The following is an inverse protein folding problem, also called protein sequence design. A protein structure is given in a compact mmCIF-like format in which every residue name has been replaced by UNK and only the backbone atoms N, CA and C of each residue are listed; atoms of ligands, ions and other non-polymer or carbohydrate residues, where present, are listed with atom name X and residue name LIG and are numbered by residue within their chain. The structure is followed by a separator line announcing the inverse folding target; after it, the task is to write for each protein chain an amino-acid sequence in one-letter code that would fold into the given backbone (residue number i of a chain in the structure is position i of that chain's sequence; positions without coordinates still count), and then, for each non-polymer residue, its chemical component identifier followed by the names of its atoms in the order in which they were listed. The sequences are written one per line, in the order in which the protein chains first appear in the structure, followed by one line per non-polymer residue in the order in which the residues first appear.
data_IF_531935291555
#
_entry.id   IF_531935291555
#
_cell.length_a   1.000
_cell.length_b   1.000
_cell.length_c   1.000
_cell.angle_alpha   90.00
_cell.angle_beta   90.00
_cell.angle_gamma   90.00
#
_symmetry.space_group_name_H-M   'P 1'
#
loop_
_entity.id
_entity.type
_entity.pdbx_description
1 polymer ?
#
# COMPACT_ATOMS: atom_id res chain seq x y z
N UNK A 1 -14.00 9.29 -9.76
CA UNK A 1 -13.38 8.78 -8.40
C UNK A 1 -12.15 8.68 -9.00
N UNK A 2 -11.27 8.59 -7.40
CA UNK A 2 -9.70 8.36 -7.61
C UNK A 2 -10.13 7.66 -6.31
N UNK A 3 -9.27 6.20 -6.37
CA UNK A 3 -8.73 5.48 -5.37
C UNK A 3 -7.32 5.26 -5.47
N UNK A 4 -7.03 4.65 -4.33
CA UNK A 4 -5.86 3.90 -3.49
C UNK A 4 -6.08 2.08 -3.52
N UNK A 5 -6.75 1.18 -4.03
CA UNK A 5 -7.01 0.14 -4.12
C UNK A 5 -5.79 -0.65 -3.93
N UNK A 6 -6.04 -1.76 -3.10
CA UNK A 6 -4.49 -2.69 -2.90
C UNK A 6 -4.33 -3.34 -4.43
N UNK A 7 -5.38 -3.96 -4.29
CA UNK A 7 -4.72 -4.92 -5.88
C UNK A 7 -4.71 -4.55 -7.27
N UNK A 8 -5.31 -3.58 -7.29
CA UNK A 8 -5.43 -2.36 -8.68
C UNK A 8 -4.40 -1.59 -7.94
N UNK A 9 -3.70 -1.39 -7.35
CA UNK A 9 -2.42 -0.95 -7.41
C UNK A 9 -1.19 -1.57 -7.57
N UNK A 10 -1.37 -2.95 -6.79
CA UNK A 10 -0.58 -4.15 -7.59
C UNK A 10 -0.45 -4.22 -8.85
N UNK A 11 -1.87 -4.52 -9.17
CA UNK A 11 -1.50 -4.73 -10.85
C UNK A 11 -1.16 -3.39 -11.74
N UNK A 12 -0.98 -2.02 -11.12
CA UNK A 12 -0.45 -0.85 -11.69
C UNK A 12 0.91 -1.01 -11.65
N UNK A 13 1.40 -1.67 -10.83
CA UNK A 13 3.16 -1.91 -10.49
C UNK A 13 3.41 -2.85 -11.36
N UNK A 14 2.52 -3.67 -11.81
CA UNK A 14 3.29 -4.90 -12.60
C UNK A 14 2.82 -4.99 -13.59
N UNK A 15 2.41 -3.94 -13.96
CA UNK A 15 2.20 -3.37 -15.77
C UNK A 15 0.81 -4.52 -16.09
N UNK A 16 -0.39 -4.05 -16.14
CA UNK A 16 -1.49 -4.41 -16.71
C UNK A 16 -1.04 -4.92 -18.05
N UNK A 17 -1.73 -6.24 -18.36
CA UNK A 17 -1.59 -7.17 -19.95
C UNK A 17 -3.06 -6.99 -20.03
N UNK A 18 -3.95 -6.83 -21.18
CA UNK A 18 -4.68 -6.97 -21.99
C UNK A 18 -6.01 -8.22 -21.52
N UNK A 19 -5.12 -9.39 -21.55
CA UNK A 19 -5.38 -10.91 -20.77
C UNK A 19 -5.54 -11.08 -19.52
N UNK A 20 -5.09 -10.25 -18.50
CA UNK A 20 -5.52 -10.21 -17.13
C UNK A 20 -7.39 -10.08 -17.02
N UNK A 21 -7.95 -9.43 -17.51
CA UNK A 21 -9.29 -9.35 -17.75
C UNK A 21 -10.16 -10.36 -19.12
N UNK A 22 -10.98 -10.68 -19.38
CA UNK A 22 -12.52 -11.28 -20.38
C UNK A 22 -12.80 -9.79 -21.13
N UNK A 23 -13.12 -10.00 -21.92
CA UNK A 23 -13.43 -9.11 -23.26
C UNK A 23 -14.82 -8.63 -22.67
N UNK A 24 -15.69 -8.85 -21.83
CA UNK A 24 -16.69 -8.37 -21.28
C UNK A 24 -16.41 -7.68 -19.80
N UNK A 25 -15.49 -8.21 -19.16
CA UNK A 25 -14.71 -8.02 -17.31
C UNK A 25 -14.46 -6.26 -18.10
N UNK A 26 -13.81 -5.99 -19.38
CA UNK A 26 -13.08 -4.81 -19.76
C UNK A 26 -14.10 -4.01 -19.81
N UNK A 27 -15.26 -4.18 -20.70
CA UNK A 27 -16.20 -3.64 -20.97
C UNK A 27 -16.94 -3.13 -20.15
N UNK A 28 -17.40 -3.78 -19.36
CA UNK A 28 -18.17 -3.39 -17.66
C UNK A 28 -17.43 -2.20 -16.96
N UNK A 29 -15.95 -2.09 -16.70
CA UNK A 29 -15.02 -1.40 -16.27
C UNK A 29 -15.05 -0.11 -17.42
N UNK A 30 -15.52 -0.53 -18.45
CA UNK A 30 -15.60 0.92 -19.58
C UNK A 30 -14.22 1.17 -20.33
N UNK A 31 -13.80 0.00 -20.42
CA UNK A 31 -11.86 0.07 -21.04
C UNK A 31 -11.14 0.33 -20.25
N UNK A 32 -9.75 -0.17 -20.01
CA UNK A 32 -9.03 -0.46 -19.21
C UNK A 32 -7.21 -0.06 -19.65
N UNK A 33 -6.82 1.08 -19.15
CA UNK A 33 -5.54 1.66 -19.60
C UNK A 33 -4.61 1.46 -18.33
N UNK A 34 -2.93 2.21 -18.38
CA UNK A 34 -2.00 2.33 -17.80
C UNK A 34 -1.62 3.47 -17.93
N UNK A 35 -1.79 4.60 -17.00
CA UNK A 35 -0.85 5.42 -16.90
C UNK A 35 0.50 5.41 -16.58
N UNK A 36 1.58 6.04 -17.09
CA UNK A 36 3.09 6.02 -17.18
C UNK A 36 2.90 6.87 -15.61
N UNK A 37 4.58 6.66 -15.06
CA UNK A 37 4.64 7.17 -13.58
C UNK A 37 4.54 9.06 -14.01
N UNK A 38 4.32 9.67 -12.63
CA UNK A 38 4.55 10.81 -12.37
C UNK A 38 4.16 11.36 -11.26
N UNK A 39 5.11 12.41 -10.53
CA UNK A 39 4.63 12.82 -9.00
C UNK A 39 3.46 13.31 -9.23
N UNK A 40 2.88 13.14 -7.57
CA UNK A 40 1.46 13.89 -7.80
C UNK A 40 1.66 14.90 -7.52
N UNK A 41 0.80 15.72 -8.36
CA UNK A 41 0.44 17.38 -8.62
C UNK A 41 1.15 17.60 -9.71
N UNK A 42 2.02 16.89 -10.46
CA UNK A 42 2.68 17.58 -11.79
C UNK A 42 2.22 17.27 -12.61
N UNK A 43 2.99 17.94 -13.89
CA UNK A 43 2.41 18.09 -15.54
C UNK A 43 2.57 16.74 -16.31
N UNK A 44 4.08 16.18 -15.62
CA UNK A 44 4.32 14.65 -15.65
C UNK A 44 2.89 14.00 -15.73
N UNK A 45 2.41 13.63 -14.53
CA UNK A 45 1.20 12.57 -14.15
C UNK A 45 -0.02 12.86 -15.42
N UNK A 46 -0.17 14.35 -14.89
CA UNK A 46 -1.67 15.30 -15.93
C UNK A 46 -1.07 14.58 -17.18
N UNK A 47 -0.63 14.90 -18.02
CA UNK A 47 0.00 14.73 -19.93
C UNK A 47 -0.05 12.90 -19.79
N UNK A 48 0.47 12.05 -18.53
CA UNK A 48 0.26 10.66 -18.69
C UNK A 48 -0.99 10.08 -18.60
N UNK A 49 -1.95 10.56 -17.25
CA UNK A 49 -3.58 10.53 -17.55
C UNK A 49 -4.20 11.20 -18.49
N UNK A 50 -3.60 11.84 -19.49
CA UNK A 50 -4.63 12.35 -20.35
C UNK A 50 -4.12 11.50 -21.88
N UNK A 51 -2.96 10.82 -21.88
CA UNK A 51 -2.52 10.13 -23.02
C UNK A 51 -3.24 8.93 -22.17
N UNK A 52 -3.33 8.26 -21.31
CA UNK A 52 -4.61 7.17 -21.09
C UNK A 52 -5.54 7.16 -21.18
N UNK A 53 -6.31 8.28 -21.38
CA UNK A 53 -7.51 8.63 -21.35
C UNK A 53 -7.67 8.56 -23.38
N UNK A 54 -6.43 9.23 -24.15
CA UNK A 54 -6.83 9.41 -25.47
C UNK A 54 -7.76 8.32 -26.11
N UNK A 55 -7.53 7.00 -25.65
CA UNK A 55 -7.91 6.17 -26.25
C UNK A 55 -9.36 5.16 -25.82
N UNK A 56 -9.73 6.53 -25.04
CA UNK A 56 -11.33 6.05 -24.40
C UNK A 56 -11.61 5.37 -23.54
N UNK A 57 -10.33 4.97 -22.76
CA UNK A 57 -10.74 3.77 -21.60
C UNK A 57 -10.97 4.74 -19.98
N UNK A 58 -11.69 4.27 -19.79
CA UNK A 58 -12.76 4.68 -18.15
C UNK A 58 -12.13 4.60 -16.92
N UNK A 59 -11.10 3.84 -16.67
CA UNK A 59 -10.28 2.66 -15.83
C UNK A 59 -9.45 3.03 -15.88
N UNK A 60 -8.26 4.16 -15.24
CA UNK A 60 -7.25 4.13 -15.98
C UNK A 60 -5.88 3.95 -14.40
N UNK A 61 -5.40 2.85 -14.36
CA UNK A 61 -4.31 2.28 -13.28
C UNK A 61 -3.13 3.24 -13.43
N UNK A 62 -2.88 4.03 -12.59
CA UNK A 62 -1.56 4.89 -12.45
C UNK A 62 -0.45 3.88 -11.98
N UNK A 63 0.45 4.41 -12.29
CA UNK A 63 1.71 3.46 -11.92
C UNK A 63 2.49 4.05 -10.72
N UNK A 64 2.60 3.49 -9.52
CA UNK A 64 3.10 3.90 -8.34
C UNK A 64 1.97 4.55 -7.54
N UNK A 65 0.84 4.62 -8.04
CA UNK A 65 -0.37 5.73 -7.46
C UNK A 65 -1.62 5.16 -7.13
N UNK A 66 -2.55 4.65 -8.02
CA UNK A 66 -3.83 4.00 -7.93
C UNK A 66 -4.57 4.16 -8.75
N UNK A 67 -6.15 4.35 -9.04
CA UNK A 67 -6.67 4.22 -10.12
C UNK A 67 -7.58 5.23 -10.06
N UNK A 68 -7.79 5.78 -11.45
CA UNK A 68 -9.09 6.77 -11.58
C UNK A 68 -9.83 6.34 -12.55
N UNK A 69 -10.98 6.45 -12.08
CA UNK A 69 -12.21 5.85 -12.66
C UNK A 69 -13.31 6.95 -13.07
N UNK A 70 -13.86 6.81 -14.41
CA UNK A 70 -14.36 8.26 -15.03
C UNK A 70 -15.92 6.77 -15.47
N UNK A 71 -17.01 7.79 -14.65
CA UNK A 71 -18.20 6.97 -15.25
C UNK A 71 -19.09 8.30 -15.13
N UNK A 72 -20.82 8.21 -15.43
CA UNK A 72 -21.74 9.30 -15.57
C UNK A 72 -22.24 9.72 -14.01
N UNK A 73 -22.46 8.30 -13.43
CA UNK A 73 -22.60 8.62 -12.05
C UNK A 73 -21.83 8.18 -10.77
N UNK A 74 -21.99 8.58 -9.63
CA UNK A 74 -20.90 8.23 -8.59
C UNK A 74 -21.43 6.70 -8.10
N UNK A 75 -22.62 6.20 -8.25
CA UNK A 75 -22.96 4.70 -8.24
C UNK A 75 -22.30 4.20 -8.94
N UNK A 76 -22.22 4.28 -10.45
CA UNK A 76 -21.11 3.66 -11.71
C UNK A 76 -19.87 3.51 -11.23
N UNK A 77 -19.69 4.26 -10.71
CA UNK A 77 -17.87 4.81 -10.44
C UNK A 77 -17.60 4.06 -9.23
N UNK A 78 -18.44 3.63 -8.34
CA UNK A 78 -17.79 2.72 -7.22
C UNK A 78 -18.20 1.44 -7.47
N UNK A 79 -19.41 1.30 -8.13
CA UNK A 79 -19.43 -0.45 -8.76
C UNK A 79 -18.11 -0.55 -9.85
N UNK A 80 -17.54 -0.03 -10.23
CA UNK A 80 -16.44 -0.11 -11.56
C UNK A 80 -15.09 -0.01 -10.32
N UNK A 81 -15.13 0.77 -9.16
CA UNK A 81 -13.88 0.62 -8.62
C UNK A 81 -14.02 -0.97 -7.77
N UNK A 82 -15.54 -1.17 -7.10
CA UNK A 82 -15.13 -2.76 -6.71
C UNK A 82 -15.27 -3.93 -7.49
N UNK A 83 -15.85 -3.71 -8.47
CA UNK A 83 -15.11 -4.62 -9.97
C UNK A 83 -13.83 -4.82 -9.98
N UNK A 84 -13.34 -3.84 -10.51
CA UNK A 84 -11.50 -3.81 -10.90
C UNK A 84 -10.97 -4.41 -9.38
N UNK A 85 -11.35 -3.62 -8.45
CA UNK A 85 -10.07 -4.60 -6.93
C UNK A 85 -10.52 -6.27 -7.05
N UNK A 86 -11.88 -6.68 -7.11
CA UNK A 86 -12.41 -8.34 -7.09
C UNK A 86 -11.42 -8.85 -8.39
N UNK A 87 -11.48 -8.18 -9.76
CA UNK A 87 -10.67 -8.78 -10.41
C UNK A 87 -9.67 -8.61 -10.41
N UNK A 88 -8.90 -7.65 -10.01
CA UNK A 88 -7.17 -7.31 -9.77
C UNK A 88 -6.97 -8.80 -8.48
N UNK A 89 -7.54 -8.82 -7.49
CA UNK A 89 -7.27 -9.73 -6.79
C UNK A 89 -7.48 -11.27 -6.96
N UNK A 90 -8.43 -11.31 -8.46
CA UNK A 90 -8.07 -13.07 -8.37
C UNK A 90 -7.37 -13.01 -9.42
N UNK A 91 -6.27 -12.17 -10.25
CA UNK A 91 -5.32 -11.97 -10.91
C UNK A 91 -4.01 -12.62 -9.83
N UNK A 92 -4.28 -12.51 -8.73
CA UNK A 92 -3.24 -12.57 -7.74
C UNK A 92 -3.17 -14.28 -6.89
N UNK A 93 -4.67 -14.55 -6.83
CA UNK A 93 -5.00 -15.74 -6.05
C UNK A 93 -3.61 -16.78 -6.39
N UNK A 94 -3.27 -17.81 -5.31
CA UNK A 94 -2.05 -18.38 -5.05
C UNK A 94 -0.68 -17.74 -4.51
N UNK A 95 -0.83 -16.55 -5.07
CA UNK A 95 0.75 -15.91 -4.42
C UNK A 95 1.17 -16.02 -2.71
N UNK A 96 0.03 -16.28 -1.97
CA UNK A 96 -0.02 -15.91 -0.65
C UNK A 96 -0.48 -17.41 0.07
N UNK A 97 -0.28 -18.57 -0.60
CA UNK A 97 -0.54 -19.80 -0.03
C UNK A 97 0.49 -20.67 1.25
N UNK A 98 1.22 -19.97 1.10
CA UNK A 98 2.30 -20.03 2.58
C UNK A 98 1.74 -19.63 3.86
N UNK A 99 1.13 -20.61 4.29
CA UNK A 99 0.77 -20.26 6.14
C UNK A 99 2.44 -19.85 6.99
N UNK A 100 2.76 -18.69 6.82
CA UNK A 100 3.82 -18.06 7.63
C UNK A 100 3.24 -18.46 9.55
N UNK A 101 4.12 -18.81 9.82
CA UNK A 101 4.31 -18.79 11.77
C UNK A 101 2.83 -17.68 12.05
N UNK A 102 2.45 -17.79 12.80
CA UNK A 102 1.68 -16.63 13.99
C UNK A 102 2.21 -17.21 14.96
N UNK A 103 2.17 -15.65 16.10
CA UNK A 103 2.80 -15.88 17.39
C UNK A 103 1.49 -15.80 17.82
N UNK A 104 0.89 -16.78 19.31
CA UNK A 104 0.05 -17.08 19.63
C UNK A 104 -0.93 -15.64 20.65
N UNK A 105 -2.10 -15.07 20.24
CA UNK A 105 -2.40 -13.88 20.61
C UNK A 105 -2.18 -13.30 22.19
N UNK A 106 -1.94 -14.33 23.24
CA UNK A 106 -1.25 -14.15 24.70
C UNK A 106 0.31 -13.17 24.60
N UNK A 107 0.81 -13.75 24.03
CA UNK A 107 2.20 -14.24 23.96
C UNK A 107 2.28 -12.22 23.30
N UNK A 108 1.29 -12.35 21.93
CA UNK A 108 1.87 -11.12 21.32
C UNK A 108 1.12 -9.46 22.17
N UNK A 109 -0.11 -10.32 23.55
CA UNK A 109 -0.36 -8.61 24.15
C UNK A 109 0.84 -8.46 24.83
N UNK A 110 1.28 -9.66 25.65
CA UNK A 110 2.37 -9.03 26.49
C UNK A 110 3.55 -8.55 25.73
N UNK A 111 3.59 -8.64 24.92
CA UNK A 111 4.93 -7.71 23.70
C UNK A 111 4.48 -6.65 23.75
N UNK A 112 2.87 -6.24 23.07
CA UNK A 112 2.50 -5.22 22.79
C UNK A 112 2.51 -3.98 23.85
N UNK A 113 2.07 -4.66 25.29
CA UNK A 113 2.08 -4.21 26.22
C UNK A 113 3.11 -3.27 26.90
N UNK A 114 4.41 -3.97 27.07
CA UNK A 114 5.07 -3.66 26.94
C UNK A 114 6.02 -2.22 25.71
N UNK A 115 5.86 -2.94 24.16
CA UNK A 115 6.31 -1.93 23.57
C UNK A 115 4.94 -0.12 23.58
N UNK A 116 3.80 -0.35 24.36
CA UNK A 116 3.19 0.62 24.59
C UNK A 116 3.36 1.54 25.74
N UNK A 117 4.42 0.99 26.98
CA UNK A 117 4.87 2.34 27.20
C UNK A 117 5.82 3.24 27.08
N UNK A 118 5.95 2.87 25.89
CA UNK A 118 6.90 4.21 24.36
C UNK A 118 6.30 4.35 23.77
N UNK A 119 5.83 3.41 22.93
CA UNK A 119 4.25 4.19 21.90
C UNK A 119 3.01 3.90 22.12
N UNK A 120 2.41 4.93 22.84
CA UNK A 120 1.12 3.87 24.03
C UNK A 120 0.05 3.74 22.31
N UNK A 121 0.59 4.20 21.12
CA UNK A 121 -1.05 4.03 20.29
C UNK A 121 -0.63 2.55 19.33
N UNK A 122 0.84 2.30 19.62
CA UNK A 122 1.47 1.25 19.10
C UNK A 122 0.17 -0.32 19.14
N UNK A 123 0.18 -0.93 17.47
CA UNK A 123 -0.64 -1.54 17.55
C UNK A 123 -0.30 -2.55 16.37
N UNK A 124 -0.56 -3.89 16.22
CA UNK A 124 -0.36 -5.13 15.44
C UNK A 124 -1.07 -5.10 14.22
N UNK A 125 -0.74 -5.20 13.41
CA UNK A 125 -1.50 -5.29 11.79
C UNK A 125 -1.25 -7.10 11.34
N UNK A 126 -2.30 -7.53 11.47
CA UNK A 126 -2.04 -8.87 11.60
C UNK A 126 -2.71 -9.76 9.81
N UNK A 127 -1.71 -9.65 8.82
CA UNK A 127 -2.68 -9.42 7.20
C UNK A 127 -1.66 -10.82 7.31
N UNK A 128 -2.25 -11.92 5.79
CA UNK A 128 -0.79 -12.84 5.01
C UNK A 128 -0.15 -12.20 4.61
N UNK A 129 -0.15 -11.33 4.10
CA UNK A 129 0.72 -10.35 3.32
C UNK A 129 1.91 -9.94 4.25
N UNK A 130 1.43 -9.49 5.42
CA UNK A 130 2.21 -8.72 6.47
C UNK A 130 3.43 -9.72 6.87
N UNK A 131 2.29 -10.59 7.39
CA UNK A 131 3.08 -12.10 7.93
C UNK A 131 3.94 -12.94 6.79
N UNK A 132 3.85 -13.11 6.02
CA UNK A 132 4.64 -13.41 5.23
C UNK A 132 5.70 -12.75 4.68
N UNK A 133 5.96 -11.19 4.61
CA UNK A 133 7.00 -10.85 4.49
C UNK A 133 7.88 -10.77 5.39
N UNK A 134 7.07 -10.48 6.65
CA UNK A 134 8.19 -10.94 8.17
C UNK A 134 8.77 -12.35 8.08
N UNK A 135 7.85 -13.36 7.72
CA UNK A 135 8.87 -14.53 7.72
C UNK A 135 9.67 -14.96 6.99
N UNK A 136 9.75 -14.08 6.10
CA UNK A 136 10.64 -13.84 4.80
C UNK A 136 11.82 -13.23 4.97
N UNK A 137 11.57 -12.59 6.20
CA UNK A 137 12.64 -11.41 6.98
C UNK A 137 13.23 -10.46 5.93
N UNK A 138 12.09 -9.99 5.48
CA UNK A 138 12.11 -9.20 4.24
C UNK A 138 11.62 -7.82 4.14
N UNK A 139 12.57 -6.67 4.15
CA UNK A 139 12.00 -5.53 4.22
C UNK A 139 10.89 -5.08 3.05
N UNK A 140 10.03 -4.15 3.55
CA UNK A 140 8.96 -3.21 2.35
C UNK A 140 9.84 -2.17 1.77
N UNK A 141 10.32 -2.10 0.83
CA UNK A 141 10.55 -0.59 0.21
C UNK A 141 9.44 0.04 -0.61
N UNK A 142 9.54 1.17 -0.42
CA UNK A 142 8.66 2.14 -0.84
C UNK A 142 8.55 1.57 -2.32
N UNK A 143 7.33 1.29 -3.22
CA UNK A 143 6.59 1.50 -4.30
C UNK A 143 5.87 2.15 -4.91
N UNK A 144 5.05 2.59 -3.85
CA UNK A 144 3.87 3.92 -4.01
C UNK A 144 3.97 4.91 -3.51
N UNK A 145 3.51 5.54 -3.85
CA UNK A 145 3.11 7.38 -3.57
C UNK A 145 2.63 7.08 -1.84
N UNK A 146 1.70 6.65 -1.65
CA UNK A 146 1.47 6.66 -0.34
C UNK A 146 2.24 6.48 0.86
N UNK A 147 2.70 5.15 0.34
CA UNK A 147 3.61 4.53 1.27
C UNK A 147 4.97 5.79 1.56
N UNK A 148 5.52 5.98 0.71
CA UNK A 148 6.39 7.03 0.75
C UNK A 148 5.83 8.49 1.26
N UNK A 149 4.99 8.94 1.12
CA UNK A 149 4.45 9.64 2.21
C UNK A 149 4.59 9.66 3.28
N UNK A 150 3.39 8.53 3.66
CA UNK A 150 3.25 8.31 5.03
C UNK A 150 4.18 7.62 6.02
N UNK A 151 4.87 6.17 5.50
CA UNK A 151 5.67 5.89 5.66
C UNK A 151 6.87 6.12 5.88
N UNK A 152 7.36 6.65 4.09
CA UNK A 152 8.70 6.72 4.02
C UNK A 152 9.43 5.21 3.02
N UNK A 153 10.79 5.03 3.29
CA UNK A 153 11.25 4.40 2.41
C UNK A 153 11.06 3.43 2.53
N UNK A 154 10.88 2.67 3.42
CA UNK A 154 10.65 1.40 4.09
C UNK A 154 10.96 0.98 5.49
N UNK A 155 9.75 -0.39 5.49
CA UNK A 155 9.34 -1.10 6.75
C UNK A 155 10.23 -1.81 6.86
N UNK A 156 11.51 -1.57 7.99
CA UNK A 156 12.47 -2.24 8.51
C UNK A 156 11.49 -3.81 9.37
N UNK A 157 12.58 -4.96 9.18
CA UNK A 157 12.13 -6.36 9.68
C UNK A 157 12.87 -6.34 11.07
N UNK A 158 12.69 -6.58 12.49
CA UNK A 158 13.48 -6.97 13.51
C UNK A 158 13.64 -8.58 13.34
N UNK A 159 14.83 -8.63 13.83
CA UNK A 159 15.34 -10.11 13.75
C UNK A 159 14.19 -11.13 14.63
N UNK A 160 13.87 -10.55 15.82
CA UNK A 160 12.82 -11.02 16.81
C UNK A 160 11.50 -10.22 17.26
N UNK A 161 10.20 -11.35 17.97
CA UNK A 161 9.10 -10.43 18.14
C UNK A 161 9.88 -10.17 19.61
N UNK A 162 10.93 -9.00 19.84
CA UNK A 162 10.49 -8.15 21.32
C UNK A 162 10.86 -7.27 21.27
N UNK A 163 10.04 -7.01 22.45
CA UNK A 163 9.56 -5.89 22.56
C UNK A 163 10.71 -4.34 22.74
N UNK A 164 11.95 -4.64 22.93
CA UNK A 164 12.97 -3.83 22.84
C UNK A 164 13.55 -3.37 21.69
N UNK A 165 13.63 -4.32 20.92
CA UNK A 165 13.84 -4.64 19.29
C UNK A 165 12.60 -3.68 18.37
N UNK A 166 11.80 -3.77 19.00
CA UNK A 166 10.35 -3.18 18.20
C UNK A 166 10.18 -1.99 18.39
N UNK A 167 10.39 -1.35 20.08
CA UNK A 167 10.24 -0.01 20.43
C UNK A 167 11.67 0.95 19.85
N UNK A 168 13.00 -0.06 19.74
CA UNK A 168 14.00 1.56 19.03
C UNK A 168 14.02 1.29 17.42
N UNK A 169 13.13 0.13 17.02
CA UNK A 169 12.75 0.61 15.42
C UNK A 169 11.69 1.82 15.08
N UNK A 170 9.93 1.67 16.32
CA UNK A 170 9.47 2.80 16.11
C UNK A 170 9.97 4.24 16.63
N UNK A 171 10.70 3.96 17.32
CA UNK A 171 11.84 5.15 17.49
C UNK A 171 11.96 6.16 16.59
N UNK A 172 12.37 5.60 15.21
CA UNK A 172 12.60 5.65 14.12
C UNK A 172 11.90 5.78 12.97
N UNK A 173 10.68 5.68 13.36
CA UNK A 173 9.94 4.97 12.05
C UNK A 173 8.09 4.92 12.74
N UNK A 174 7.65 4.86 11.70
CA UNK A 174 6.07 4.71 12.06
C UNK A 174 5.75 2.90 11.77
N UNK A 175 6.33 2.22 11.32
CA UNK A 175 5.94 0.82 11.05
C UNK A 175 7.25 0.02 11.10
N UNK A 176 7.55 -1.54 11.44
CA UNK A 176 8.25 -2.03 11.35
C UNK A 176 7.56 -3.67 11.24
N UNK A 177 7.89 -4.71 10.70
CA UNK A 177 7.77 -5.78 10.43
C UNK A 177 8.64 -6.83 11.54
N UNK A 178 7.41 -8.09 12.31
CA UNK A 178 7.64 -8.69 13.55
C UNK A 178 7.57 -10.14 13.02
N UNK A 179 8.57 -10.46 12.83
CA UNK A 179 8.16 -12.30 12.65
C UNK A 179 7.03 -12.74 13.66
N UNK A 180 6.54 -13.84 13.19
CA UNK A 180 5.35 -14.06 13.70
C UNK A 180 4.00 -13.35 13.80
N UNK A 181 4.27 -11.88 13.91
CA UNK A 181 3.38 -10.86 14.32
C UNK A 181 2.57 -9.95 13.09
N UNK A 182 3.51 -10.06 12.03
CA UNK A 182 3.09 -9.68 10.39
C UNK A 182 3.87 -7.91 10.56
N UNK A 183 3.06 -6.51 11.00
CA UNK A 183 3.52 -5.60 11.24
C UNK A 183 3.48 -4.88 12.40
N UNK A 184 3.95 -3.86 13.58
CA UNK A 184 3.54 -3.18 14.36
C UNK A 184 3.58 -1.88 14.20
N UNK A 185 2.60 -0.84 14.40
CA UNK A 185 2.65 0.02 13.41
C UNK A 185 2.24 1.15 15.02
N UNK A 186 2.50 2.39 14.62
CA UNK A 186 2.52 3.75 15.33
C UNK A 186 2.55 4.76 15.07
N UNK A 187 1.43 5.80 15.06
CA UNK A 187 0.88 6.91 14.42
C UNK A 187 0.95 7.96 15.01
N UNK A 188 0.34 9.16 14.99
CA UNK A 188 0.33 10.45 16.12
C UNK A 188 -0.82 10.14 16.68
N UNK A 189 -1.87 9.84 16.10
CA UNK A 189 -3.18 9.52 16.81
C UNK A 189 -4.26 8.06 16.09
N UNK A 190 -5.15 7.59 16.67
CA UNK A 190 -5.71 6.22 16.29
C UNK A 190 -6.37 6.13 15.06
N UNK A 191 -6.78 7.23 14.61
CA UNK A 191 -6.60 7.52 12.86
C UNK A 191 -5.98 7.09 12.05
N UNK A 192 -4.55 7.74 12.44
CA UNK A 192 -3.17 7.80 11.74
C UNK A 192 -2.60 6.46 11.62
N UNK A 193 -2.63 5.33 13.12
CA UNK A 193 -2.57 4.16 13.30
C UNK A 193 -2.98 2.94 12.66
N UNK A 194 -4.44 3.38 12.35
CA UNK A 194 -5.04 2.81 11.78
C UNK A 194 -4.88 2.86 9.97
N UNK A 195 -4.75 3.79 9.35
CA UNK A 195 -4.57 3.83 8.25
C UNK A 195 -3.08 3.97 7.65
N UNK A 196 -1.90 3.84 9.07
CA UNK A 196 -0.68 2.77 8.83
C UNK A 196 -0.53 1.43 8.74
N UNK A 197 -2.05 0.84 9.15
CA UNK A 197 -1.56 -0.38 9.24
C UNK A 197 -2.30 -1.07 8.13
N UNK A 198 -3.64 -0.26 7.63
CA UNK A 198 -3.92 -0.55 6.13
C UNK A 198 -2.95 -0.10 5.13
N UNK A 199 -2.04 0.76 4.91
CA UNK A 199 -1.40 0.93 4.22
C UNK A 199 -0.12 -0.22 4.16
N UNK A 200 0.29 -0.34 5.39
CA UNK A 200 1.89 -1.68 5.58
C UNK A 200 0.93 -2.93 5.01
N UNK A 201 -0.12 -3.19 5.08
CA UNK A 201 -0.52 -4.51 4.23
C UNK A 201 -0.79 -4.33 2.76
N UNK A 202 -1.53 -3.00 2.25
CA UNK A 202 -1.20 -3.00 0.94
C UNK A 202 0.04 -2.50 0.35
N UNK A 203 1.29 -2.18 0.95
CA UNK A 203 2.40 -2.05 0.93
C UNK A 203 3.52 -3.70 0.71
N UNK A 204 2.73 -4.69 1.46
CA UNK A 204 3.09 -5.71 1.99
C UNK A 204 2.92 -6.88 0.36
N UNK A 205 1.42 -6.47 0.26
CA UNK A 205 0.67 -7.18 -1.43
C UNK A 205 1.65 -6.70 -2.49
N UNK A 206 1.62 -5.74 -2.34
CA UNK A 206 2.50 -5.10 -3.53
C UNK A 206 4.27 -5.57 -3.79
N UNK A 207 4.51 -5.51 -2.30
CA UNK A 207 5.77 -6.14 -2.66
C UNK A 207 5.63 -7.49 -2.78
N UNK A 208 5.31 -8.55 -2.40
CA UNK A 208 5.00 -10.19 -2.71
C UNK A 208 4.30 -10.18 -4.30
N UNK A 209 3.80 -9.20 -4.64
CA UNK A 209 3.49 -9.64 -6.16
C UNK A 209 4.52 -8.73 -7.37
N UNK A 210 4.79 -7.67 -7.01
CA UNK A 210 6.25 -7.53 -7.64
C UNK A 210 7.43 -8.59 -7.44
N UNK A 211 7.61 -8.96 -6.66
CA UNK A 211 8.73 -9.99 -6.28
C UNK A 211 8.14 -11.14 -7.29
N UNK A 212 6.84 -11.67 -7.18
CA UNK A 212 6.94 -13.23 -7.51
C UNK A 212 6.51 -12.88 -9.16
N UNK A 213 6.26 -11.67 -9.75
CA UNK A 213 6.98 -11.28 -11.51
C UNK A 213 8.52 -11.46 -11.45
N UNK A 214 9.30 -11.02 -10.31
CA UNK A 214 10.49 -10.91 -10.49
C UNK A 214 10.66 -9.21 -11.26
N UNK A 215 10.06 -8.28 -10.70
CA UNK A 215 10.16 -6.99 -10.76
C UNK A 215 10.43 -6.33 -10.01
N UNK A 216 11.24 -5.39 -10.48
CA UNK A 216 11.66 -4.18 -9.71
C UNK A 216 10.78 -2.56 -9.58
N UNK A 217 9.77 -2.70 -9.04
CA UNK A 217 8.92 -1.54 -8.87
C UNK A 217 9.23 -0.44 -7.75
N UNK A 218 10.51 -0.20 -7.79
CA UNK A 218 10.50 0.66 -6.62
C UNK A 218 10.72 2.16 -7.22
N UNK A 219 10.19 3.23 -6.19
CA UNK A 219 10.12 4.51 -6.59
C UNK A 219 11.62 5.19 -6.11
N UNK A 220 12.12 6.03 -6.90
CA UNK A 220 13.64 6.92 -6.57
C UNK A 220 13.73 7.42 -5.25
N UNK A 221 15.05 7.48 -4.63
CA UNK A 221 15.28 8.08 -3.33
C UNK A 221 15.05 9.09 -3.38
N UNK A 222 14.86 10.19 -4.46
CA UNK A 222 14.49 11.50 -4.19
C UNK A 222 13.33 11.91 -4.51
N UNK A 223 12.33 11.12 -5.30
CA UNK A 223 10.93 11.10 -5.42
C UNK A 223 10.13 10.60 -3.86
N UNK A 224 10.64 9.73 -2.72
CA UNK A 224 10.60 9.31 -2.07
C UNK A 224 10.53 10.30 -0.56
N UNK A 225 11.89 10.97 -0.71
CA UNK A 225 12.64 12.11 0.58
C UNK A 225 11.33 13.57 -0.40
N UNK A 226 11.34 13.66 -1.64
CA UNK A 226 10.35 14.50 -1.74
C UNK A 226 9.01 14.61 -1.41
N UNK A 227 8.20 13.48 -1.71
CA UNK A 227 7.05 13.20 -1.25
C UNK A 227 6.81 13.07 0.27
N UNK A 228 7.62 12.44 1.04
CA UNK A 228 7.57 12.23 2.65
C UNK A 228 7.89 14.00 3.08
N UNK A 229 8.80 14.70 2.32
CA UNK A 229 9.00 15.91 3.00
C UNK A 229 7.42 16.60 2.40
N UNK A 230 6.91 16.50 1.21
CA UNK A 230 5.61 17.44 1.35
C UNK A 230 4.63 17.04 2.00
N UNK A 231 4.23 15.58 2.18
CA UNK A 231 3.23 15.24 3.29
C UNK A 231 3.65 15.46 4.40
N UNK A 232 5.00 15.90 5.16
CA UNK A 232 4.88 16.26 6.43
C UNK A 232 4.73 17.75 6.79
N UNK A 233 4.66 18.60 5.55
CA UNK A 233 4.98 20.34 5.38
C UNK A 233 3.33 20.49 5.12
N UNK A 234 2.80 20.04 4.00
CA UNK A 234 1.51 20.20 3.64
C UNK A 234 -0.02 19.91 4.57
N UNK A 235 0.80 18.16 4.60
CA UNK A 235 -0.73 17.38 4.90
C UNK A 235 -0.63 17.26 6.61
N UNK A 236 0.03 17.09 7.06
CA UNK A 236 0.03 17.16 8.52
C UNK A 236 -0.52 18.28 9.53
N UNK A 237 0.63 19.19 8.84
CA UNK A 237 -0.01 20.64 9.57
C UNK A 237 -1.66 21.21 9.29
N UNK A 238 -2.23 20.45 7.82
CA UNK A 238 -3.50 20.76 7.75
C UNK A 238 -4.60 19.50 8.31
N UNK A 239 -4.43 18.65 9.20
CA UNK A 239 -4.94 18.04 10.27
C UNK A 239 -4.53 18.51 11.26
N UNK A 240 -3.80 19.16 11.86
CA UNK A 240 -3.67 19.77 12.97
C UNK A 240 -4.68 21.40 13.00
N UNK A 241 -4.50 21.51 12.30
CA UNK A 241 -5.41 23.05 11.81
C UNK A 241 -6.98 23.35 11.91
N UNK A 242 -7.49 21.59 11.40
CA UNK A 242 -8.72 21.39 11.30
C UNK A 242 -9.37 21.03 12.20
N UNK A 243 -8.91 20.66 13.39
CA UNK A 243 -9.14 20.41 14.69
C UNK A 243 -9.29 21.77 15.76
#
# INVERSE_FOLDING_TARGET
IHTHQTYASALGLCGYKPGCFTGEERQQLGGVAVAGYGLPGTKTLQNAMREAMAHGAKTILMAHHGVLICARSHDEALMRAQLLERLCRRCWQGVLEQAAPVMEQKRLDSVLAKVRHAHPLACAARTDALLTMAALNRPIRAQLDDMAQMIGSVIPVTQIAAAGEISAALDKRCAVLVPGVGAVVCGKDEDDTQALAVLADKAAVCALHTAALGQRAQLSRADIALQHLVYQQKYAKQKEEGK
#
